data_IF_911071042019
#
_entry.id   IF_911071042019
#
_cell.length_a   1.000
_cell.length_b   1.000
_cell.length_c   1.000
_cell.angle_alpha   90.00
_cell.angle_beta   90.00
_cell.angle_gamma   90.00
#
_symmetry.space_group_name_H-M   'P 1'
#
loop_
_entity.id
_entity.type
_entity.pdbx_description
1 polymer ?
#
# COMPACT_ATOMS: atom_id res chain seq x y z
N UNK A 1 -2.28 -9.82 2.55
CA UNK A 1 -1.60 -9.10 4.29
C UNK A 1 -0.76 -9.49 5.06
N UNK A 2 0.34 -8.98 5.35
CA UNK A 2 0.94 -9.57 6.75
C UNK A 2 1.34 -8.52 7.50
N UNK A 3 2.00 -8.86 8.62
CA UNK A 3 3.07 -7.90 9.16
C UNK A 3 4.30 -7.36 8.36
N UNK A 4 4.86 -6.22 8.27
CA UNK A 4 6.25 -6.02 7.96
C UNK A 4 7.34 -6.76 8.41
N UNK A 5 8.32 -6.76 8.08
CA UNK A 5 9.68 -7.94 8.74
C UNK A 5 10.41 -7.41 9.75
N UNK A 6 10.45 -5.90 10.20
CA UNK A 6 11.28 -4.91 10.81
C UNK A 6 10.14 -4.65 12.35
N UNK A 7 8.39 -5.00 11.76
CA UNK A 7 7.78 -5.48 13.08
C UNK A 7 6.88 -3.71 13.14
N UNK A 8 7.16 -2.81 12.31
CA UNK A 8 6.86 -1.23 11.88
C UNK A 8 5.61 -1.05 12.02
N UNK A 9 5.11 -1.45 10.98
CA UNK A 9 3.71 -1.91 9.98
C UNK A 9 3.05 -3.10 9.42
N UNK A 10 1.99 -3.08 8.74
CA UNK A 10 1.61 -3.79 7.63
C UNK A 10 1.44 -3.56 6.19
N UNK A 11 2.25 -4.78 6.03
CA UNK A 11 2.20 -4.96 4.61
C UNK A 11 1.18 -5.67 3.57
N UNK A 12 0.67 -4.54 2.63
CA UNK A 12 -0.35 -5.08 1.99
C UNK A 12 0.28 -5.13 0.34
N UNK A 13 -0.36 -6.04 -0.16
CA UNK A 13 0.26 -6.66 -1.80
C UNK A 13 -1.15 -6.89 -2.32
N UNK A 14 -0.90 -6.08 -3.42
CA UNK A 14 -2.42 -5.52 -4.91
C UNK A 14 -1.86 -6.13 -6.20
N UNK A 15 -2.60 -6.63 -6.68
CA UNK A 15 -2.34 -6.98 -7.75
C UNK A 15 -4.02 -6.76 -9.23
N UNK A 16 -3.27 -6.46 -10.45
CA UNK A 16 -4.46 -6.15 -11.50
C UNK A 16 -4.90 -7.15 -11.86
N UNK A 17 -5.41 -7.84 -11.77
CA UNK A 17 -5.63 -9.71 -12.19
C UNK A 17 -6.56 -9.74 -14.31
N UNK A 18 -7.07 -8.02 -14.34
CA UNK A 18 -7.74 -8.66 -15.73
C UNK A 18 -7.20 -7.54 -16.97
N UNK A 19 -5.63 -7.56 -16.30
CA UNK A 19 -4.78 -6.98 -17.70
C UNK A 19 -5.34 -5.70 -18.11
N UNK A 20 -6.06 -4.70 -17.25
CA UNK A 20 -6.50 -3.25 -17.31
C UNK A 20 -5.59 -2.35 -17.07
N UNK A 21 -6.01 -1.33 -16.83
CA UNK A 21 -5.75 -0.01 -16.29
C UNK A 21 -6.57 0.80 -15.20
N UNK A 22 -6.23 0.20 -13.91
CA UNK A 22 -7.40 0.36 -13.12
C UNK A 22 -6.87 1.37 -11.67
N UNK A 23 -7.86 2.42 -11.34
CA UNK A 23 -7.51 3.48 -10.20
C UNK A 23 -8.38 2.55 -8.90
N UNK A 24 -7.85 2.24 -7.81
CA UNK A 24 -8.47 1.52 -6.90
C UNK A 24 -8.26 2.35 -5.50
N UNK A 25 -9.41 2.81 -4.49
CA UNK A 25 -9.30 3.43 -3.35
C UNK A 25 -9.27 2.71 -2.30
N UNK A 26 -8.56 2.32 -1.74
CA UNK A 26 -8.22 1.07 0.00
C UNK A 26 -8.80 2.15 1.21
N UNK A 27 -9.05 1.62 1.52
CA UNK A 27 -9.64 2.12 3.35
C UNK A 27 -9.00 0.93 3.92
N UNK A 28 -8.06 1.97 4.79
CA UNK A 28 -7.60 1.16 6.02
C UNK A 28 -8.56 1.07 7.49
N UNK A 29 -8.35 0.29 8.28
CA UNK A 29 -9.37 0.51 9.75
C UNK A 29 -8.82 1.34 10.44
N UNK A 30 -7.68 1.95 10.44
CA UNK A 30 -6.73 2.56 11.66
C UNK A 30 -6.88 4.03 10.61
N UNK A 31 -7.04 5.42 10.89
CA UNK A 31 -7.53 6.48 10.61
C UNK A 31 -5.80 6.97 10.78
N UNK A 32 -5.23 6.90 11.47
CA UNK A 32 -3.85 7.48 11.75
C UNK A 32 -2.67 6.49 11.48
N UNK A 33 -2.82 6.24 9.83
CA UNK A 33 -1.68 5.78 9.49
C UNK A 33 -0.94 6.85 8.48
N UNK A 34 0.48 5.98 8.61
CA UNK A 34 1.08 6.85 6.88
C UNK A 34 1.37 5.31 5.89
N UNK A 35 1.42 5.88 4.70
CA UNK A 35 1.38 4.59 3.60
C UNK A 35 2.53 5.26 2.73
N UNK A 36 3.40 3.96 2.51
CA UNK A 36 4.16 4.40 1.11
C UNK A 36 4.51 3.01 0.58
N UNK A 37 4.64 3.09 -0.55
CA UNK A 37 5.10 2.01 -1.82
C UNK A 37 6.47 1.64 -1.69
N UNK A 38 6.42 0.07 -1.34
CA UNK A 38 7.31 -0.68 -0.98
C UNK A 38 7.85 -1.76 -1.95
N UNK A 39 8.92 -2.02 -2.31
CA UNK A 39 9.48 -2.96 -3.28
C UNK A 39 8.92 -4.54 -2.40
N UNK A 40 9.65 -5.64 -3.26
CA UNK A 40 9.17 -7.49 -2.51
C UNK A 40 9.56 -7.62 -1.06
N UNK A 41 11.43 -7.05 -1.05
CA UNK A 41 11.50 -6.87 0.18
C UNK A 41 11.09 -5.53 1.20
N UNK A 42 10.17 -5.26 0.97
CA UNK A 42 9.73 -4.50 2.12
C UNK A 42 10.55 -2.54 2.13
N UNK A 43 11.27 -2.34 1.35
CA UNK A 43 12.36 -1.32 1.24
C UNK A 43 11.54 0.02 0.34
N UNK A 44 11.27 0.74 1.34
CA UNK A 44 10.32 1.97 0.92
C UNK A 44 11.32 2.63 -0.78
N UNK A 45 9.97 3.20 -1.32
CA UNK A 45 10.27 3.62 -2.58
C UNK A 45 9.85 4.99 -3.12
N UNK A 46 8.89 5.12 -2.42
CA UNK A 46 7.70 7.01 -2.23
C UNK A 46 6.65 6.47 -1.56
N UNK A 47 6.72 7.99 -0.59
CA UNK A 47 5.59 7.95 0.30
C UNK A 47 4.10 7.91 -0.73
N UNK A 48 3.54 7.63 -0.04
CA UNK A 48 1.89 7.47 -0.58
C UNK A 48 1.09 8.43 0.23
N UNK A 49 0.76 9.18 -0.53
CA UNK A 49 -0.55 10.06 0.27
C UNK A 49 -1.70 9.12 0.45
N UNK A 50 -2.01 9.33 1.88
CA UNK A 50 -3.11 8.51 2.67
C UNK A 50 -3.29 9.79 3.50
N UNK A 51 -5.07 10.01 3.93
CA UNK A 51 -6.19 10.87 4.46
C UNK A 51 -7.15 9.81 5.45
N UNK A 52 -6.95 10.22 6.74
CA UNK A 52 -7.82 9.16 7.36
C UNK A 52 -7.65 7.72 7.16
N UNK A 53 -6.49 7.12 6.84
CA UNK A 53 -6.41 5.53 6.30
C UNK A 53 -6.75 5.17 4.92
N UNK A 54 -7.28 6.38 4.08
CA UNK A 54 -7.68 6.38 2.51
C UNK A 54 -6.43 6.45 1.70
N UNK A 55 -6.38 5.60 0.72
CA UNK A 55 -4.90 5.56 -0.28
C UNK A 55 -5.73 5.19 -1.47
N UNK A 56 -4.71 5.83 -2.94
CA UNK A 56 -5.22 5.24 -4.40
C UNK A 56 -4.47 4.78 -4.73
N UNK A 57 -4.20 3.88 -5.61
CA UNK A 57 -3.02 3.17 -6.18
C UNK A 57 -3.67 3.31 -7.27
N UNK A 58 -2.97 3.47 -8.74
CA UNK A 58 -3.22 2.96 -10.16
C UNK A 58 -2.20 1.90 -10.55
N UNK A 59 -2.97 1.26 -11.12
CA UNK A 59 -2.57 -0.01 -11.69
C UNK A 59 -2.02 -0.09 -12.91
N UNK A 60 -0.91 -0.34 -13.95
CA UNK A 60 -0.73 -1.00 -15.14
C UNK A 60 -1.12 -2.31 -15.19
N UNK A 61 -1.59 -2.88 -16.49
CA UNK A 61 -2.29 -4.25 -16.84
C UNK A 61 -0.99 -5.05 -15.94
N UNK A 62 -1.23 -6.21 -15.18
CA UNK A 62 -0.60 -7.49 -14.35
C UNK A 62 0.07 -6.89 -13.03
N UNK A 63 0.17 -5.33 -13.26
CA UNK A 63 0.59 -4.66 -12.27
C UNK A 63 0.64 -5.07 -10.16
N UNK A 64 1.66 -5.46 -10.21
CA UNK A 64 1.70 -5.71 -8.36
C UNK A 64 2.52 -4.33 -8.24
N UNK A 65 1.10 -4.00 -6.55
CA UNK A 65 1.97 -2.98 -6.04
C UNK A 65 1.84 -3.29 -4.39
N UNK A 66 3.16 -2.93 -3.64
CA UNK A 66 3.29 -2.94 -2.25
C UNK A 66 2.77 -1.91 -1.45
N UNK A 67 2.19 -1.89 -0.27
CA UNK A 67 2.05 -0.62 0.37
C UNK A 67 2.51 -0.87 1.95
N UNK A 68 3.18 -0.15 2.62
CA UNK A 68 3.38 -0.13 4.01
C UNK A 68 2.30 0.92 4.68
N UNK A 69 1.98 0.37 5.74
CA UNK A 69 1.05 1.39 6.57
C UNK A 69 1.99 1.04 7.89
N UNK A 70 1.77 2.43 8.22
CA UNK A 70 2.31 2.73 9.59
C UNK A 70 1.99 3.42 10.22
N UNK A 71 1.79 3.08 11.23
CA UNK A 71 0.89 3.91 12.65
C UNK A 71 1.86 5.52 12.84
N UNK A 72 0.97 6.65 12.68
CA UNK A 72 1.39 7.86 13.49
C UNK A 72 1.51 7.92 14.43
N UNK A 73 2.44 8.12 15.49
CA UNK A 73 2.88 8.51 16.94
C UNK A 73 2.55 9.97 16.79
#
# INVERSE_FOLDING_TARGET
MKASEDGTGTILRFYESSGGRETVQAQWKDRNVEAAIVNLLEDEINPLASQKGAFELTFRPYEIKSVKLSPVN
#
